data_IF_418337502000
#
_entry.id   IF_418337502000
#
_cell.length_a   1.000
_cell.length_b   1.000
_cell.length_c   1.000
_cell.angle_alpha   90.00
_cell.angle_beta   90.00
_cell.angle_gamma   90.00
#
_symmetry.space_group_name_H-M   'P 1'
#
loop_
_entity.id
_entity.type
_entity.pdbx_description
1 polymer ?
#
# COMPACT_ATOMS: atom_id res chain seq x y z
N UNK A 1 -25.73 -13.59 -18.14
CA UNK A 1 -24.48 -13.51 -18.37
C UNK A 1 -23.67 -11.94 -17.93
N UNK A 2 -23.39 -11.26 -16.66
CA UNK A 2 -23.16 -10.25 -16.32
C UNK A 2 -21.99 -9.80 -16.84
N UNK A 3 -21.74 -8.60 -18.26
CA UNK A 3 -20.66 -8.27 -18.71
C UNK A 3 -19.69 -7.89 -17.46
N UNK A 4 -19.00 -8.11 -16.58
CA UNK A 4 -17.52 -7.55 -15.92
C UNK A 4 -16.44 -6.42 -16.94
N UNK A 5 -17.52 -4.96 -16.85
CA UNK A 5 -16.91 -4.29 -17.71
C UNK A 5 -15.30 -4.35 -17.31
N UNK A 6 -14.52 -3.58 -18.10
CA UNK A 6 -13.30 -3.83 -18.15
C UNK A 6 -12.93 -2.63 -17.06
N UNK A 7 -11.34 -2.94 -16.56
CA UNK A 7 -10.98 -1.56 -15.27
C UNK A 7 -10.79 -0.72 -16.36
N UNK A 8 -10.95 0.35 -16.61
CA UNK A 8 -11.05 1.47 -17.28
C UNK A 8 -9.11 1.85 -17.30
N UNK A 9 -8.43 2.28 -18.24
CA UNK A 9 -6.80 2.90 -18.40
C UNK A 9 -7.23 3.96 -17.32
N UNK A 10 -8.07 5.05 -16.47
CA UNK A 10 -7.94 5.70 -15.91
C UNK A 10 -7.89 4.93 -14.43
N UNK A 11 -8.21 4.09 -14.18
CA UNK A 11 -8.12 3.29 -12.59
C UNK A 11 -6.63 2.53 -12.79
N UNK A 12 -6.44 2.38 -14.07
CA UNK A 12 -5.01 1.87 -13.87
C UNK A 12 -3.91 2.44 -13.95
N UNK A 13 -4.27 3.92 -13.75
CA UNK A 13 -3.11 5.25 -13.89
C UNK A 13 -3.08 5.30 -12.34
N UNK A 14 -4.56 5.45 -11.68
CA UNK A 14 -4.68 6.23 -10.39
C UNK A 14 -4.29 4.84 -9.57
N UNK A 15 -4.06 3.43 -9.74
CA UNK A 15 -3.64 2.16 -8.69
C UNK A 15 -2.18 2.25 -8.99
N UNK A 16 -1.52 2.46 -10.43
CA UNK A 16 0.14 2.76 -10.03
C UNK A 16 0.57 4.03 -9.64
N UNK A 17 -0.18 4.92 -9.86
CA UNK A 17 0.61 5.82 -9.07
C UNK A 17 0.48 6.11 -7.88
N UNK A 18 -0.61 5.62 -7.03
CA UNK A 18 -0.63 5.16 -5.46
C UNK A 18 0.28 3.90 -5.33
N UNK A 19 0.72 2.72 -6.12
CA UNK A 19 1.85 2.37 -5.86
C UNK A 19 3.08 2.66 -5.66
N UNK A 20 3.37 4.01 -6.63
CA UNK A 20 4.45 4.87 -6.66
C UNK A 20 4.20 5.73 -5.38
N UNK A 21 3.24 6.25 -4.97
CA UNK A 21 3.54 6.68 -3.60
C UNK A 21 3.52 6.02 -2.43
N UNK A 22 2.84 4.44 -2.54
CA UNK A 22 3.61 3.62 -1.27
C UNK A 22 5.68 3.15 -1.23
N UNK A 23 5.67 3.07 -2.62
CA UNK A 23 6.91 3.01 -2.65
C UNK A 23 7.62 4.14 -2.02
N UNK A 24 7.22 5.61 -2.59
CA UNK A 24 8.05 6.74 -2.07
C UNK A 24 7.91 7.38 -0.43
N UNK A 25 6.78 6.61 0.18
CA UNK A 25 5.94 6.77 1.20
C UNK A 25 6.77 6.07 2.52
N UNK A 26 7.16 4.74 1.78
CA UNK A 26 7.97 3.58 2.27
C UNK A 26 9.62 4.32 3.10
N UNK A 27 10.07 4.86 1.57
CA UNK A 27 11.33 5.39 1.19
C UNK A 27 11.61 6.83 2.40
N UNK A 28 10.49 7.40 2.69
CA UNK A 28 10.37 8.19 3.49
C UNK A 28 10.18 7.84 5.14
N UNK A 29 10.76 7.16 5.36
CA UNK A 29 10.77 6.88 6.97
C UNK A 29 11.39 7.80 7.92
N UNK A 30 10.54 8.84 8.22
CA UNK A 30 11.20 9.54 10.02
C UNK A 30 11.62 9.13 10.88
N UNK A 31 12.41 8.85 11.16
CA UNK A 31 12.77 8.31 13.15
C UNK A 31 12.74 9.67 14.00
N UNK A 32 11.71 9.20 14.51
CA UNK A 32 11.37 10.08 15.84
C UNK A 32 12.19 10.06 16.68
N UNK A 33 13.05 10.24 17.07
CA UNK A 33 13.83 10.84 18.71
C UNK A 33 13.21 10.79 20.14
N UNK A 34 12.84 9.64 19.89
CA UNK A 34 12.08 9.88 21.57
C UNK A 34 13.29 9.20 22.47
N UNK A 35 13.07 9.97 23.94
CA UNK A 35 14.19 9.35 25.02
C UNK A 35 13.43 8.17 25.83
N UNK A 36 12.29 7.77 25.72
CA UNK A 36 11.91 6.64 26.44
C UNK A 36 11.60 5.45 25.60
N UNK A 37 12.19 4.72 25.31
CA UNK A 37 11.42 3.13 24.73
C UNK A 37 11.36 2.67 23.70
N UNK A 38 12.02 3.20 22.97
CA UNK A 38 12.53 2.88 21.47
C UNK A 38 13.16 4.05 20.24
N UNK A 39 12.98 3.44 18.84
CA UNK A 39 13.61 3.59 17.90
C UNK A 39 11.63 3.87 17.01
N UNK A 40 11.12 5.06 17.30
CA UNK A 40 9.66 4.94 17.01
C UNK A 40 9.99 5.33 15.27
N UNK A 41 9.56 5.25 14.13
CA UNK A 41 9.53 5.57 13.17
C UNK A 41 8.12 5.92 12.18
N UNK A 42 7.91 6.95 11.88
CA UNK A 42 6.38 7.07 11.23
C UNK A 42 6.79 6.94 9.72
N UNK A 43 5.86 5.15 9.41
CA UNK A 43 6.10 4.55 8.63
C UNK A 43 5.04 5.50 7.10
N UNK A 44 5.59 6.12 6.38
CA UNK A 44 4.47 6.75 5.79
C UNK A 44 3.87 5.91 5.14
N UNK A 45 4.86 4.73 4.25
CA UNK A 45 4.09 4.03 3.52
C UNK A 45 2.67 3.28 4.30
N UNK A 46 2.81 3.10 5.24
CA UNK A 46 1.47 2.37 5.85
C UNK A 46 0.38 3.09 5.77
N UNK A 47 0.48 4.82 5.57
CA UNK A 47 -0.43 5.73 5.20
C UNK A 47 -1.02 5.48 3.81
N UNK A 48 -0.09 5.30 2.90
CA UNK A 48 -0.58 5.26 1.44
C UNK A 48 -1.03 3.81 0.95
N UNK A 49 -0.53 3.07 1.71
CA UNK A 49 -1.19 1.68 1.85
C UNK A 49 -2.49 1.59 2.58
N UNK A 50 -3.11 2.43 3.72
CA UNK A 50 -4.36 2.62 3.57
C UNK A 50 -5.37 3.13 3.26
N UNK A 51 -4.75 4.75 2.22
CA UNK A 51 -5.11 5.40 1.32
C UNK A 51 -5.80 4.86 0.44
N UNK A 52 -4.93 3.80 -0.13
CA UNK A 52 -4.94 3.01 -1.50
C UNK A 52 -6.75 2.20 -1.10
N UNK A 53 -6.87 1.27 -0.06
CA UNK A 53 -7.66 1.01 -0.31
C UNK A 53 -9.03 1.73 0.21
N UNK A 54 -8.95 2.95 0.83
CA UNK A 54 -9.76 3.85 1.11
C UNK A 54 -10.60 4.38 -0.33
N UNK A 55 -9.28 4.82 -1.22
CA UNK A 55 -9.42 5.69 -2.40
C UNK A 55 -10.26 4.88 -3.59
N UNK A 56 -9.15 3.35 -4.12
CA UNK A 56 -9.54 3.16 -4.94
C UNK A 56 -10.51 1.72 -5.01
N UNK A 57 -10.54 1.49 -3.58
CA UNK A 57 -11.36 0.70 -2.88
C UNK A 57 -11.07 -0.89 -2.77
N UNK A 58 -11.47 -1.82 -2.25
CA UNK A 58 -10.59 -3.06 -1.57
C UNK A 58 -9.68 -3.74 -2.66
N UNK A 59 -10.19 -3.85 -4.08
CA UNK A 59 -9.13 -4.99 -4.81
C UNK A 59 -8.03 -3.74 -5.42
N UNK A 60 -8.57 -2.82 -6.09
CA UNK A 60 -7.40 -2.03 -6.90
C UNK A 60 -6.35 -1.58 -5.49
N UNK A 61 -6.59 -0.94 -4.54
CA UNK A 61 -6.45 -0.58 -3.42
C UNK A 61 -5.17 -1.74 -2.87
N UNK A 62 -5.51 -2.38 -2.50
CA UNK A 62 -5.19 -3.64 -1.97
C UNK A 62 -3.94 -3.79 -2.96
N UNK A 63 -4.14 -4.47 -4.11
CA UNK A 63 -2.99 -4.08 -5.08
C UNK A 63 -2.26 -3.19 -5.42
N UNK A 64 -2.44 -2.15 -5.16
CA UNK A 64 -1.23 -1.07 -5.21
C UNK A 64 -0.71 -0.99 -3.84
N UNK A 65 -1.20 -1.35 -2.62
CA UNK A 65 -0.40 -0.75 -1.57
C UNK A 65 0.11 -2.32 -1.45
N UNK A 66 0.35 -3.16 -1.77
CA UNK A 66 0.74 -4.50 -1.80
C UNK A 66 2.29 -4.37 -2.96
N UNK A 67 2.04 -4.08 -3.95
CA UNK A 67 3.07 -3.80 -4.99
C UNK A 67 3.62 -2.84 -4.99
N UNK A 68 2.70 -1.55 -4.01
CA UNK A 68 4.01 -0.77 -4.12
C UNK A 68 5.26 -1.31 -2.98
N UNK A 69 5.10 -1.48 -2.11
CA UNK A 69 5.33 -2.18 -0.84
C UNK A 69 6.32 -3.16 -1.02
N UNK A 70 5.72 -4.39 -2.24
CA UNK A 70 6.53 -5.01 -2.73
C UNK A 70 7.62 -4.55 -3.36
N UNK A 71 8.02 -3.19 -4.14
CA UNK A 71 8.99 -3.00 -5.01
C UNK A 71 9.70 -2.32 -4.22
N UNK A 72 9.56 -1.24 -3.38
CA UNK A 72 10.43 -1.45 -1.89
C UNK A 72 11.14 -2.50 -1.71
N UNK A 73 10.86 -3.30 -0.96
CA UNK A 73 11.26 -4.49 -0.23
C UNK A 73 12.34 -4.67 -1.32
N UNK A 74 12.21 -5.20 -2.92
CA UNK A 74 13.09 -5.28 -3.76
C UNK A 74 13.88 -4.34 -3.92
N UNK A 75 13.81 -3.27 -4.01
CA UNK A 75 14.78 -2.46 -4.51
C UNK A 75 15.59 -2.16 -3.00
N UNK A 76 15.19 -2.45 -2.15
CA UNK A 76 16.35 -2.48 -0.53
C UNK A 76 16.74 -3.42 0.00
N UNK A 77 17.18 -3.68 1.01
CA UNK A 77 18.25 -4.96 1.94
C UNK A 77 16.75 -5.92 2.44
N UNK A 78 15.84 -5.48 1.83
CA UNK A 78 14.34 -6.17 2.17
C UNK A 78 13.62 -7.28 1.24
N UNK A 79 14.58 -7.66 0.10
CA UNK A 79 13.93 -8.71 -0.53
C UNK A 79 13.66 -10.03 -0.41
N UNK A 80 14.30 -10.31 0.52
CA UNK A 80 13.62 -12.58 1.58
C UNK A 80 12.50 -12.02 1.75
N UNK A 81 12.13 -10.63 2.15
CA UNK A 81 10.60 -10.51 3.00
C UNK A 81 9.67 -9.70 1.69
N UNK A 82 9.88 -9.31 0.57
CA UNK A 82 8.98 -8.71 -0.52
C UNK A 82 7.48 -9.30 -0.74
N UNK A 83 7.72 -10.84 -0.56
CA UNK A 83 6.59 -11.66 -0.57
C UNK A 83 5.54 -11.44 0.46
N UNK A 84 5.75 -11.40 1.52
CA UNK A 84 5.17 -11.05 3.08
C UNK A 84 4.38 -9.61 3.28
N UNK A 85 5.90 -8.87 2.34
CA UNK A 85 5.28 -7.40 2.64
C UNK A 85 4.16 -7.14 1.54
N UNK A 86 3.95 -7.72 0.72
CA UNK A 86 2.87 -7.62 -0.72
C UNK A 86 2.16 -8.19 -0.27
N UNK A 87 1.68 -9.48 0.77
CA UNK A 87 0.62 -10.13 1.13
C UNK A 87 -0.06 -9.03 2.64
N UNK A 88 0.85 -9.11 3.66
CA UNK A 88 0.36 -8.46 4.47
C UNK A 88 -0.19 -6.96 4.28
N UNK A 89 0.28 -6.08 3.35
CA UNK A 89 0.57 -4.36 2.83
C UNK A 89 -1.11 -4.74 1.84
N UNK A 90 -0.82 -5.84 1.29
CA UNK A 90 -1.98 -5.82 0.31
C UNK A 90 -3.26 -6.27 1.20
N UNK A 91 -3.30 -6.98 2.14
CA UNK A 91 -4.77 -7.31 3.07
C UNK A 91 -4.72 -6.16 3.53
N UNK A 92 -4.04 -5.37 4.32
CA UNK A 92 -3.61 -4.25 5.11
C UNK A 92 -5.21 -3.11 4.27
N UNK A 93 -4.32 -2.98 3.16
CA UNK A 93 -5.31 -1.80 1.89
C UNK A 93 -6.23 -2.40 1.81
N UNK A 94 -6.40 -3.85 1.47
CA UNK A 94 -7.82 -4.55 1.11
C UNK A 94 -8.72 -4.56 2.05
N UNK A 95 -8.18 -4.57 2.99
CA UNK A 95 -9.33 -4.51 4.84
C UNK A 95 -9.94 -2.81 4.46
N UNK A 96 -9.15 -2.45 4.63
CA UNK A 96 -9.57 -0.38 4.45
C UNK A 96 -10.26 -0.46 3.74
N UNK A 97 -10.21 -0.90 2.37
CA UNK A 97 -10.80 -0.33 1.33
C UNK A 97 -12.60 -1.23 1.25
N UNK A 98 -12.49 -2.37 2.24
CA UNK A 98 -13.44 -3.34 3.02
C UNK A 98 -14.26 -2.16 3.69
N UNK A 99 -13.49 -1.75 4.69
CA UNK A 99 -14.01 -1.19 6.23
C UNK A 99 -15.20 0.47 4.94
N UNK A 100 -14.16 1.05 4.45
CA UNK A 100 -14.82 2.15 3.85
C UNK A 100 -15.45 2.00 2.89
N UNK A 101 -15.99 1.10 1.74
CA UNK A 101 -17.07 0.56 1.16
C UNK A 101 -17.70 -0.36 1.33
N UNK A 102 -17.87 -0.92 2.61
CA UNK A 102 -18.64 -2.27 2.82
C UNK A 102 -20.24 -1.30 3.34
N UNK A 103 -20.04 0.02 3.95
CA UNK A 103 -21.41 0.68 4.18
C UNK A 103 -22.00 0.55 3.71
#
# INVERSE_FOLDING_TARGET
MEKKQPISTRKIVFAALMAALTVAGSALRIQLPIAVGGTTAFHLGNIFCALSGILLGPWLGGLAAGLGSFLYDIMTNYISECWITFLTKGAYGLVAGLIAWGG
#
